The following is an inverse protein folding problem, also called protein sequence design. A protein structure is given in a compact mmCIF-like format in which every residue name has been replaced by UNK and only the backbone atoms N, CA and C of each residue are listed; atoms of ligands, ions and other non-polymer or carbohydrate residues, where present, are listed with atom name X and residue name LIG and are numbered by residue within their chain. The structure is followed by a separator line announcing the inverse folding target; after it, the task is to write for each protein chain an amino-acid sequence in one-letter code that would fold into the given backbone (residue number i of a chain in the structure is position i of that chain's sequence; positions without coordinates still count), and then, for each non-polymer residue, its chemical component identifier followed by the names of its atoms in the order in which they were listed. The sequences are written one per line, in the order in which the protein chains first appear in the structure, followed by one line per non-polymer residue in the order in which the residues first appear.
data_IF_958300942653
#
_entry.id   IF_958300942653
#
_cell.length_a   1.000
_cell.length_b   1.000
_cell.length_c   1.000
_cell.angle_alpha   90.00
_cell.angle_beta   90.00
_cell.angle_gamma   90.00
#
_symmetry.space_group_name_H-M   'P 1'
#
loop_
_entity.id
_entity.type
_entity.pdbx_description
1 polymer ?
#
# COMPACT_ATOMS: atom_id res chain seq x y z
N UNK A 1 -22.97 -15.28 18.63
CA UNK A 1 -22.16 -14.64 17.74
C UNK A 1 -21.27 -15.63 17.55
N UNK A 2 -20.51 -15.82 15.88
CA UNK A 2 -19.14 -16.74 15.85
C UNK A 2 -17.78 -15.65 16.74
N UNK A 3 -16.86 -16.43 16.83
CA UNK A 3 -15.96 -16.27 17.44
C UNK A 3 -15.28 -15.45 16.40
N UNK A 4 -14.54 -14.12 17.22
CA UNK A 4 -14.53 -12.85 15.94
C UNK A 4 -12.64 -13.30 15.65
N UNK A 5 -11.93 -14.26 16.21
CA UNK A 5 -10.81 -14.95 16.23
C UNK A 5 -10.75 -16.14 14.96
N UNK A 6 -11.85 -16.30 14.70
CA UNK A 6 -12.04 -17.47 13.62
C UNK A 6 -12.07 -16.79 12.01
N UNK A 7 -12.20 -15.34 11.79
CA UNK A 7 -12.22 -14.45 10.66
C UNK A 7 -11.73 -13.28 10.93
N UNK A 8 -11.05 -12.54 12.04
CA UNK A 8 -10.73 -11.37 11.98
C UNK A 8 -9.27 -11.78 11.43
N UNK A 9 -8.48 -12.35 11.97
CA UNK A 9 -6.86 -12.45 11.37
C UNK A 9 -6.38 -12.98 9.84
N UNK A 10 -7.65 -13.79 9.32
CA UNK A 10 -7.73 -14.22 7.97
C UNK A 10 -8.09 -13.13 7.41
N UNK A 11 -9.12 -11.96 7.50
CA UNK A 11 -9.53 -11.12 6.97
C UNK A 11 -8.88 -10.00 6.57
N UNK A 12 -8.03 -9.44 7.78
CA UNK A 12 -7.15 -8.76 7.21
C UNK A 12 -5.62 -9.32 6.67
N UNK A 13 -5.72 -10.28 6.93
CA UNK A 13 -4.64 -11.39 6.22
C UNK A 13 -4.87 -10.66 4.76
N UNK A 14 -6.21 -11.34 4.41
CA UNK A 14 -6.90 -11.04 2.71
C UNK A 14 -6.77 -9.57 2.05
N UNK A 15 -6.57 -8.85 3.46
CA UNK A 15 -6.82 -6.96 3.14
C UNK A 15 -5.30 -6.61 2.34
N UNK A 16 -4.45 -7.08 3.38
CA UNK A 16 -3.07 -6.67 3.38
C UNK A 16 -2.35 -7.59 1.91
N UNK A 17 -2.50 -8.82 1.51
CA UNK A 17 -1.73 -9.49 0.87
C UNK A 17 -1.93 -8.72 -1.05
N UNK A 18 -2.99 -8.60 -1.36
CA UNK A 18 -3.78 -8.12 -2.87
C UNK A 18 -2.99 -6.58 -3.11
N UNK A 19 -3.31 -5.77 -2.07
CA UNK A 19 -2.16 -4.52 -1.99
C UNK A 19 -0.84 -4.94 -2.13
N UNK A 20 -0.15 -5.54 -1.70
CA UNK A 20 0.88 -6.13 -2.08
C UNK A 20 1.97 -6.78 -2.97
N UNK A 21 0.75 -7.50 -3.48
CA UNK A 21 0.55 -8.38 -4.95
C UNK A 21 0.68 -6.96 -6.05
N UNK A 22 -0.38 -6.47 -5.83
CA UNK A 22 -0.11 -5.10 -7.04
C UNK A 22 0.47 -3.98 -7.05
N UNK A 23 1.48 -3.78 -5.92
CA UNK A 23 2.42 -2.50 -5.80
C UNK A 23 3.63 -2.86 -5.29
N UNK A 24 4.12 -4.48 -5.27
CA UNK A 24 5.32 -4.51 -4.94
C UNK A 24 5.70 -5.71 -6.02
N UNK A 25 4.89 -6.58 -5.92
CA UNK A 25 5.07 -8.27 -6.58
C UNK A 25 5.21 -8.14 -7.64
N UNK A 26 4.24 -6.71 -8.59
CA UNK A 26 4.10 -6.88 -9.80
C UNK A 26 5.31 -5.80 -10.16
N UNK A 27 6.01 -4.88 -9.22
CA UNK A 27 7.59 -4.42 -10.18
C UNK A 27 8.72 -5.31 -9.80
N UNK A 28 9.14 -5.93 -9.24
CA UNK A 28 9.57 -6.70 -8.86
C UNK A 28 9.35 -8.16 -9.77
N UNK A 29 8.10 -8.44 -10.26
CA UNK A 29 8.35 -9.34 -11.18
C UNK A 29 8.59 -8.53 -12.72
N UNK A 30 8.10 -7.53 -13.17
CA UNK A 30 8.20 -6.68 -14.09
C UNK A 30 9.86 -6.57 -14.20
N UNK A 31 10.46 -6.47 -13.48
CA UNK A 31 11.93 -6.13 -13.38
C UNK A 31 12.51 -7.32 -14.00
N UNK A 32 12.48 -8.30 -12.67
CA UNK A 32 13.13 -9.94 -13.62
C UNK A 32 12.25 -10.51 -15.06
N UNK A 33 11.77 -9.34 -15.84
CA UNK A 33 11.08 -9.35 -17.00
C UNK A 33 11.54 -8.97 -18.05
N UNK A 34 12.72 -8.17 -17.53
CA UNK A 34 13.09 -7.35 -18.38
C UNK A 34 12.31 -5.80 -19.18
N UNK A 35 11.07 -5.24 -18.07
CA UNK A 35 10.06 -4.15 -18.52
C UNK A 35 10.73 -2.96 -18.04
N UNK A 36 11.43 -1.80 -19.27
CA UNK A 36 11.62 -0.85 -18.39
C UNK A 36 11.08 0.05 -17.54
N UNK A 37 12.30 0.66 -16.63
CA UNK A 37 11.56 1.25 -15.52
C UNK A 37 11.12 2.47 -15.56
N UNK A 38 10.52 3.17 -17.17
CA UNK A 38 9.49 3.83 -16.80
C UNK A 38 8.35 3.35 -17.32
N UNK A 39 8.06 2.33 -18.21
CA UNK A 39 6.99 1.09 -18.07
C UNK A 39 6.29 0.74 -16.52
N UNK A 40 7.41 -0.03 -15.65
CA UNK A 40 6.86 -0.34 -14.60
C UNK A 40 6.53 0.49 -13.29
N UNK A 41 7.05 2.15 -13.83
CA UNK A 41 6.97 3.02 -12.81
C UNK A 41 4.92 3.69 -13.11
N UNK A 42 5.01 4.04 -14.30
CA UNK A 42 3.98 4.47 -15.23
C UNK A 42 3.39 3.48 -15.00
N UNK A 43 3.01 2.42 -14.95
CA UNK A 43 1.51 1.83 -15.04
C UNK A 43 1.65 0.66 -13.75
N UNK A 44 2.23 0.64 -12.86
CA UNK A 44 2.09 0.33 -11.51
C UNK A 44 1.57 1.27 -10.71
N UNK A 45 1.90 2.96 -11.17
CA UNK A 45 1.48 3.31 -10.36
C UNK A 45 0.18 3.70 -10.36
N UNK A 46 -0.58 3.47 -11.60
CA UNK A 46 -1.90 3.92 -12.44
C UNK A 46 -2.73 2.70 -11.18
N UNK A 47 -1.78 1.96 -10.98
CA UNK A 47 -2.71 0.44 -10.10
C UNK A 47 -3.18 1.22 -8.82
N UNK A 48 -2.90 2.87 -8.22
CA UNK A 48 -3.37 3.29 -7.29
C UNK A 48 -4.50 3.91 -7.66
N UNK A 49 -4.96 3.94 -8.65
CA UNK A 49 -6.09 5.18 -9.25
C UNK A 49 -7.24 4.02 -8.24
N UNK A 50 -7.65 2.83 -8.20
CA UNK A 50 -8.67 2.71 -7.63
C UNK A 50 -9.04 2.92 -6.03
N UNK A 51 -7.80 2.99 -5.31
CA UNK A 51 -7.50 3.53 -3.64
C UNK A 51 -8.23 5.02 -4.03
N UNK A 52 -7.73 6.25 -4.98
CA UNK A 52 -7.99 7.28 -5.29
C UNK A 52 -9.35 7.54 -4.98
N UNK A 53 -9.83 7.13 -5.94
CA UNK A 53 -11.26 7.21 -6.02
C UNK A 53 -12.19 5.87 -5.22
N UNK A 54 -11.96 5.45 -4.56
CA UNK A 54 -12.21 4.36 -3.59
C UNK A 54 -13.61 5.25 -2.96
N UNK A 55 -13.68 6.59 -2.41
CA UNK A 55 -15.05 7.02 -1.82
C UNK A 55 -15.60 7.30 -2.81
N UNK A 56 -15.59 7.36 -4.24
CA UNK A 56 -17.15 7.79 -5.04
C UNK A 56 -17.90 6.47 -5.08
N UNK A 57 -17.52 5.00 -4.54
CA UNK A 57 -18.70 3.81 -4.89
C UNK A 57 -18.32 3.34 -3.40
N UNK A 58 -18.05 3.75 -2.74
CA UNK A 58 -17.95 3.27 -1.53
C UNK A 58 -19.61 2.93 -0.62
N UNK A 59 -20.56 4.32 -1.55
CA UNK A 59 -21.96 4.14 -0.74
C UNK A 59 -22.56 2.87 -1.95
N UNK A 60 -22.47 2.59 -2.99
CA UNK A 60 -22.90 1.64 -3.68
C UNK A 60 -22.39 0.18 -2.68
N UNK A 61 -21.29 -0.01 -2.26
CA UNK A 61 -21.42 -1.28 -1.27
C UNK A 61 -22.21 -1.47 -0.51
N UNK A 62 -22.63 -0.50 -0.13
CA UNK A 62 -23.56 -0.28 1.12
C UNK A 62 -25.30 -0.84 0.67
N UNK A 63 -25.34 -0.81 -0.63
CA UNK A 63 -26.80 -0.52 -0.99
C UNK A 63 -27.23 -1.69 -1.89
N UNK A 64 -26.35 -2.37 -3.10
CA UNK A 64 -26.21 -3.56 -3.54
C UNK A 64 -26.41 -4.90 -2.78
N UNK A 65 -25.45 -4.99 -2.43
CA UNK A 65 -25.26 -6.18 -1.52
C UNK A 65 -25.21 -6.23 -0.02
N UNK A 66 -24.90 -7.33 0.91
CA UNK A 66 -24.34 -7.49 2.30
C UNK A 66 -22.65 -7.15 1.81
N UNK A 67 -22.22 -6.43 3.18
CA UNK A 67 -20.59 -6.89 3.54
C UNK A 67 -20.29 -7.94 3.37
N UNK A 68 -20.51 -8.75 4.06
CA UNK A 68 -20.47 -10.33 3.99
C UNK A 68 -20.16 -11.02 2.88
N UNK A 69 -21.04 -10.28 1.80
CA UNK A 69 -21.25 -11.08 0.09
C UNK A 69 -19.57 -10.44 -0.70
N UNK A 70 -20.05 -8.96 -0.31
CA UNK A 70 -18.63 -8.39 -0.85
C UNK A 70 -17.08 -9.04 -0.49
N UNK A 71 -17.33 -9.36 1.40
CA UNK A 71 -15.82 -10.00 1.27
C UNK A 71 -15.55 -10.96 0.78
N UNK A 72 -16.24 -12.39 0.45
CA UNK A 72 -15.83 -13.00 -0.12
C UNK A 72 -16.00 -13.53 -1.46
N UNK A 73 -16.96 -12.39 -2.25
CA UNK A 73 -16.90 -12.63 -3.73
C UNK A 73 -15.68 -12.05 -3.63
N UNK A 74 -15.25 -10.46 -4.11
CA UNK A 74 -14.11 -9.83 -4.21
C UNK A 74 -12.85 -10.92 -4.08
N UNK A 75 -12.50 -11.66 -2.46
CA UNK A 75 -12.14 -12.40 -2.78
C UNK A 75 -11.58 -13.77 -3.68
N UNK A 76 -13.12 -14.20 -4.55
CA UNK A 76 -13.15 -15.06 -5.73
C UNK A 76 -12.71 -14.17 -6.66
N UNK A 77 -12.65 -13.00 -6.92
CA UNK A 77 -12.02 -12.13 -7.86
C UNK A 77 -10.88 -11.82 -8.07
N UNK A 78 -10.70 -11.65 -6.44
CA UNK A 78 -8.99 -11.43 -6.60
C UNK A 78 -8.17 -12.59 -6.83
N UNK A 79 -8.70 -13.83 -6.43
CA UNK A 79 -7.70 -15.34 -6.54
C UNK A 79 -8.47 -15.27 -8.34
N UNK A 80 -9.17 -14.79 -9.05
CA UNK A 80 -9.41 -15.15 -10.57
C UNK A 80 -8.04 -14.11 -10.73
N UNK A 81 -8.33 -13.09 -11.08
CA UNK A 81 -7.38 -12.37 -11.72
C UNK A 81 -5.65 -12.86 -10.92
N UNK A 82 -5.33 -13.18 -9.67
CA UNK A 82 -4.04 -13.82 -9.87
C UNK A 82 -3.50 -14.81 -10.56
N UNK A 83 -5.20 -15.64 -10.85
CA UNK A 83 -4.95 -17.14 -11.65
C UNK A 83 -4.52 -16.88 -13.18
N UNK A 84 -5.50 -15.45 -13.24
CA UNK A 84 -4.90 -14.68 -14.57
C UNK A 84 -3.30 -14.54 -14.71
N UNK A 85 -3.20 -13.73 -14.04
CA UNK A 85 -1.51 -13.48 -14.27
C UNK A 85 -0.60 -14.96 -14.34
N UNK A 86 -1.00 -15.58 -13.45
CA UNK A 86 -0.03 -16.83 -13.67
C UNK A 86 -0.22 -17.44 -15.31
N UNK A 87 -1.60 -17.67 -15.86
CA UNK A 87 -1.85 -18.45 -16.83
C UNK A 87 -1.27 -17.19 -17.57
N UNK A 88 -1.48 -15.89 -18.15
CA UNK A 88 -0.82 -15.30 -18.96
C UNK A 88 0.62 -14.97 -19.14
N UNK A 89 1.35 -15.35 -18.26
CA UNK A 89 2.98 -14.41 -17.58
C UNK A 89 4.47 -15.41 -18.60
N UNK A 90 3.93 -16.75 -19.15
CA UNK A 90 4.50 -17.41 -19.91
C UNK A 90 4.59 -16.82 -21.69
N UNK A 91 3.29 -16.25 -21.89
CA UNK A 91 2.68 -15.51 -23.10
C UNK A 91 3.89 -14.11 -23.79
N UNK A 92 3.47 -14.18 -25.16
CA UNK A 92 4.22 -12.83 -25.40
C UNK A 92 3.50 -11.68 -25.53
N UNK A 93 2.14 -11.91 -25.51
CA UNK A 93 1.43 -10.41 -24.36
C UNK A 93 1.66 -10.47 -23.32
N UNK A 94 2.09 -11.03 -22.15
CA UNK A 94 2.22 -11.39 -20.83
C UNK A 94 2.23 -9.25 -20.37
N UNK A 95 3.16 -9.07 -20.31
CA UNK A 95 2.71 -7.41 -19.81
C UNK A 95 1.12 -6.84 -19.82
N UNK A 96 0.56 -6.32 -20.98
CA UNK A 96 -0.71 -5.81 -21.22
C UNK A 96 -1.69 -6.59 -20.38
N UNK A 97 -1.71 -7.87 -20.88
CA UNK A 97 -2.49 -9.01 -20.24
C UNK A 97 -2.16 -9.09 -18.60
N UNK A 98 -1.45 -8.91 -18.35
CA UNK A 98 -1.25 -9.41 -16.65
C UNK A 98 -1.52 -7.61 -16.18
N UNK A 99 -1.22 -6.83 -16.55
CA UNK A 99 -1.67 -5.30 -16.53
C UNK A 99 -3.55 -5.49 -16.05
N UNK A 100 -4.12 -5.86 -17.17
CA UNK A 100 -5.16 -5.93 -16.86
C UNK A 100 -6.19 -6.70 -15.70
N UNK A 101 -5.45 -7.96 -15.69
CA UNK A 101 -5.57 -8.18 -14.04
C UNK A 101 -5.49 -7.76 -12.91
N UNK A 102 -4.12 -7.11 -12.93
CA UNK A 102 -3.54 -6.24 -11.86
C UNK A 102 -4.95 -4.81 -11.64
N UNK A 103 -5.11 -4.23 -13.09
CA UNK A 103 -6.39 -3.43 -12.95
C UNK A 103 -7.79 -4.34 -12.05
N UNK A 104 -7.94 -5.48 -12.53
CA UNK A 104 -9.46 -6.32 -11.82
C UNK A 104 -8.86 -6.14 -10.54
N UNK A 105 -7.83 -6.80 -10.23
CA UNK A 105 -6.96 -7.14 -8.60
C UNK A 105 -7.45 -5.59 -7.63
N UNK A 106 -6.16 -4.36 -8.51
CA UNK A 106 -6.64 -3.40 -7.42
C UNK A 106 -8.26 -2.91 -6.85
N UNK A 107 -9.35 -2.90 -8.22
CA UNK A 107 -10.42 -2.97 -7.82
C UNK A 107 -11.14 -3.78 -7.01
N UNK A 108 -10.96 -4.92 -7.19
CA UNK A 108 -11.69 -5.56 -6.01
C UNK A 108 -10.71 -5.68 -4.92
N UNK A 109 -9.72 -5.60 -4.59
CA UNK A 109 -8.93 -4.96 -3.47
C UNK A 109 -9.09 -4.23 -2.53
N UNK A 110 -9.37 -2.80 -3.45
CA UNK A 110 -10.26 -1.53 -3.02
C UNK A 110 -11.77 -1.39 -2.24
N UNK A 111 -12.41 -2.82 -3.11
CA UNK A 111 -13.84 -2.79 -2.79
C UNK A 111 -13.74 -3.96 -1.62
N UNK A 112 -13.17 -4.73 -1.46
CA UNK A 112 -12.85 -5.71 -0.62
C UNK A 112 -12.40 -4.92 0.73
N UNK A 113 -11.92 -3.95 0.82
CA UNK A 113 -11.27 -3.27 2.02
C UNK A 113 -12.47 -2.34 2.39
N UNK A 114 -13.56 -1.66 1.65
CA UNK A 114 -14.36 -0.84 1.84
C UNK A 114 -15.23 -2.11 2.68
N UNK A 115 -16.04 -3.23 2.24
CA UNK A 115 -16.91 -4.22 2.82
C UNK A 115 -15.92 -4.61 3.91
N UNK A 116 -14.75 -4.97 3.72
CA UNK A 116 -14.11 -5.18 5.53
C UNK A 116 -14.00 -4.21 6.50
N UNK A 117 -13.83 -3.33 6.16
CA UNK A 117 -13.82 -2.20 7.12
C UNK A 117 -15.03 -2.01 7.46
N UNK A 118 -16.19 -2.11 6.99
CA UNK A 118 -17.91 -1.82 7.37
C UNK A 118 -18.14 -2.74 7.99
N UNK A 119 -17.29 -4.39 7.56
CA UNK A 119 -18.43 -5.67 8.40
C UNK A 119 -17.62 -5.48 9.91
N UNK A 120 -16.36 -5.50 9.95
CA UNK A 120 -15.48 -5.12 11.02
C UNK A 120 -16.19 -4.12 12.18
N UNK A 121 -16.96 -3.28 12.04
CA UNK A 121 -17.43 -2.63 12.49
C UNK A 121 -19.12 -3.07 13.09
N UNK A 122 -19.80 -3.77 11.77
CA UNK A 122 -21.29 -4.36 12.19
C UNK A 122 -21.03 -5.60 13.22
N UNK A 123 -20.18 -6.22 12.33
CA UNK A 123 -19.74 -7.82 13.36
C UNK A 123 -19.50 -7.66 14.53
N UNK A 124 -18.55 -6.54 15.04
CA UNK A 124 -18.27 -6.31 16.67
C UNK A 124 -18.97 -5.46 17.50
N UNK A 125 -19.03 -5.57 19.00
CA UNK A 125 -19.34 -4.72 20.01
C UNK A 125 -18.10 -3.51 19.90
N UNK A 126 -18.14 -2.32 20.33
CA UNK A 126 -17.18 -1.24 20.79
C UNK A 126 -16.62 -1.89 21.20
N UNK A 127 -16.40 -2.73 22.34
CA UNK A 127 -15.00 -3.42 23.19
C UNK A 127 -14.45 -3.93 22.60
N UNK A 128 -15.16 -5.30 21.33
CA UNK A 128 -14.58 -5.96 20.89
C UNK A 128 -13.72 -5.46 19.29
N UNK A 129 -14.28 -3.80 18.77
CA UNK A 129 -13.57 -3.30 18.41
C UNK A 129 -12.26 -2.95 18.93
N UNK A 130 -12.03 -2.68 19.73
CA UNK A 130 -10.96 -1.56 20.40
C UNK A 130 -9.76 -3.33 21.19
N UNK A 131 -10.07 -4.09 21.05
CA UNK A 131 -9.22 -5.37 21.41
C UNK A 131 -8.68 -6.00 20.05
N UNK A 132 -10.00 -5.88 19.34
CA UNK A 132 -9.30 -6.78 17.56
C UNK A 132 -8.20 -5.55 16.78
N UNK A 133 -8.58 -4.00 17.08
CA UNK A 133 -7.98 -3.27 16.35
C UNK A 133 -5.94 -3.66 16.19
N UNK A 134 -5.53 -3.89 17.26
CA UNK A 134 -3.94 -4.28 17.03
C UNK A 134 -3.87 -5.57 15.50
N UNK A 135 -4.81 -6.78 16.63
CA UNK A 135 -4.84 -7.61 15.67
C UNK A 135 -4.80 -7.86 14.70
N UNK A 136 -6.06 -6.99 13.80
CA UNK A 136 -6.06 -6.78 12.73
C UNK A 136 -4.75 -6.21 11.49
N UNK A 137 -4.53 -5.07 12.83
CA UNK A 137 -3.03 -4.42 12.26
C UNK A 137 -1.57 -5.29 12.22
N UNK A 138 -2.05 -6.29 12.92
CA UNK A 138 -0.81 -7.23 12.91
C UNK A 138 -0.95 -8.24 11.64
N UNK A 139 -2.15 -8.86 11.80
CA UNK A 139 -2.61 -9.88 10.56
C UNK A 139 -1.99 -9.16 8.75
N UNK A 140 -2.82 -7.68 8.95
CA UNK A 140 -2.38 -6.89 7.73
C UNK A 140 -0.72 -6.93 7.35
N UNK A 141 0.13 -6.82 8.34
CA UNK A 141 1.66 -6.93 8.69
C UNK A 141 1.93 -8.39 8.00
N UNK A 142 1.43 -8.95 8.84
CA UNK A 142 1.90 -10.72 8.20
C UNK A 142 1.62 -10.81 6.91
N UNK A 143 0.91 -10.30 6.14
CA UNK A 143 0.51 -10.43 5.21
C UNK A 143 1.14 -9.38 4.15
N UNK A 144 1.67 -8.39 4.42
CA UNK A 144 3.27 -7.83 3.81
C UNK A 144 4.15 -8.25 3.95
N UNK A 145 4.75 -9.33 5.02
CA UNK A 145 5.69 -9.85 5.02
C UNK A 145 5.96 -11.19 4.43
N UNK A 146 4.45 -11.74 3.87
CA UNK A 146 4.33 -12.87 3.31
C UNK A 146 4.76 -12.80 2.04
N UNK A 147 4.02 -11.56 1.29
CA UNK A 147 3.88 -10.96 0.29
C UNK A 147 5.33 -10.56 -0.36
N UNK A 148 5.84 -9.31 0.06
CA UNK A 148 7.21 -9.43 -0.35
C UNK A 148 8.42 -9.93 0.03
N UNK A 149 8.42 -10.39 1.41
CA UNK A 149 9.44 -11.33 2.05
C UNK A 149 9.30 -12.51 1.21
N UNK A 150 8.00 -13.46 2.33
CA UNK A 150 8.31 -14.66 1.54
C UNK A 150 7.97 -15.53 0.18
N UNK A 151 7.35 -14.81 -0.43
CA UNK A 151 6.84 -15.13 -1.99
C UNK A 151 7.83 -14.59 -2.67
N UNK A 152 8.47 -13.24 -2.46
CA UNK A 152 9.87 -13.04 -3.47
C UNK A 152 10.70 -13.53 -3.33
N UNK A 153 11.05 -14.02 -2.28
CA UNK A 153 12.29 -15.42 -1.80
C UNK A 153 11.70 -16.54 -1.95
N UNK A 154 10.86 -17.21 -2.18
CA UNK A 154 10.38 -18.20 -2.45
C UNK A 154 10.75 -18.19 -4.34
N UNK A 155 9.77 -17.13 -5.17
CA UNK A 155 10.49 -16.71 -6.40
C UNK A 155 11.96 -16.57 -6.80
N UNK A 156 12.46 -16.33 -6.37
CA UNK A 156 13.90 -16.23 -6.51
C UNK A 156 14.66 -17.72 -6.77
N UNK A 157 14.33 -18.03 -5.32
CA UNK A 157 14.35 -20.11 -5.36
C UNK A 157 14.34 -20.75 -6.27
N UNK A 158 12.72 -20.42 -6.95
CA UNK A 158 12.35 -20.81 -8.57
C UNK A 158 12.69 -20.83 -9.43
N UNK A 159 13.75 -19.36 -9.65
CA UNK A 159 14.24 -18.44 -10.46
C UNK A 159 15.55 -19.62 -10.73
N UNK A 160 15.95 -19.71 -9.65
CA UNK A 160 17.33 -20.08 -9.46
C UNK A 160 17.22 -22.17 -9.89
N UNK A 161 16.13 -22.44 -9.44
CA UNK A 161 16.11 -24.41 -9.37
C UNK A 161 15.24 -24.16 -10.84
N UNK A 162 14.59 -23.16 -12.15
CA UNK A 162 13.96 -23.87 -12.80
C UNK A 162 15.36 -23.14 -13.85
N UNK A 163 15.21 -22.09 -14.01
CA UNK A 163 16.17 -21.35 -15.10
C UNK A 163 15.11 -20.34 -15.74
N UNK A 164 13.57 -20.47 -15.10
CA UNK A 164 12.58 -19.85 -15.79
C UNK A 164 11.80 -18.91 -15.48
N UNK A 165 12.33 -17.66 -15.31
CA UNK A 165 11.58 -16.20 -14.92
C UNK A 165 10.14 -16.66 -15.11
N UNK A 166 9.50 -16.68 -16.01
CA UNK A 166 7.70 -16.31 -16.22
C UNK A 166 7.37 -17.67 -15.61
N UNK A 167 8.25 -18.92 -15.64
CA UNK A 167 7.13 -19.98 -14.93
C UNK A 167 7.31 -19.49 -13.25
N UNK A 168 8.51 -19.67 -12.88
CA UNK A 168 8.71 -19.28 -11.59
C UNK A 168 7.56 -18.11 -10.81
N UNK A 169 7.34 -17.25 -11.18
CA UNK A 169 6.79 -16.16 -11.14
C UNK A 169 4.84 -16.40 -11.07
N UNK A 170 4.57 -17.51 -12.33
CA UNK A 170 2.96 -18.41 -12.16
C UNK A 170 2.84 -18.93 -11.59
N UNK A 171 4.02 -19.78 -11.09
CA UNK A 171 3.93 -20.46 -9.84
C UNK A 171 3.31 -19.72 -8.25
N UNK A 172 4.35 -18.56 -8.43
CA UNK A 172 3.67 -17.71 -7.06
C UNK A 172 2.50 -17.01 -7.25
N UNK A 173 1.87 -17.07 -8.30
CA UNK A 173 0.82 -16.32 -8.35
C UNK A 173 -0.31 -17.45 -8.27
N UNK A 174 -0.23 -18.57 -8.47
CA UNK A 174 -1.10 -19.72 -8.69
C UNK A 174 -1.54 -20.19 -7.52
N UNK A 175 0.09 -20.24 -6.51
CA UNK A 175 -0.08 -20.15 -4.92
C UNK A 175 -0.74 -19.18 -4.24
N UNK A 176 -0.95 -18.19 -4.60
CA UNK A 176 -1.98 -16.88 -4.07
C UNK A 176 -3.17 -16.83 -4.55
N UNK A 177 -3.24 -17.61 -5.90
CA UNK A 177 -4.80 -17.20 -6.19
C UNK A 177 -5.49 -18.67 -5.54
N UNK A 178 -4.68 -20.05 -5.96
CA UNK A 178 -5.32 -21.15 -4.40
C UNK A 178 -5.47 -20.87 -2.92
N UNK A 179 -4.88 -19.78 -2.42
CA UNK A 179 -4.98 -19.18 -1.37
C UNK A 179 -6.04 -18.23 -1.21
N UNK A 180 -6.24 -17.58 -2.25
CA UNK A 180 -7.90 -16.52 -2.22
C UNK A 180 -8.95 -16.95 -2.35
N UNK A 181 -8.95 -18.61 -3.47
CA UNK A 181 -10.25 -19.43 -3.22
C UNK A 181 -10.82 -19.90 -2.04
N UNK A 182 -9.51 -20.63 -1.77
CA UNK A 182 -9.63 -21.45 0.03
C UNK A 182 -9.77 -19.60 0.69
N UNK A 183 -9.71 -18.77 0.96
CA UNK A 183 -10.60 -17.93 1.66
C UNK A 183 -11.37 -16.96 1.28
N UNK A 184 -11.93 -17.12 0.30
CA UNK A 184 -13.43 -16.56 0.11
C UNK A 184 -14.68 -17.93 0.43
N UNK A 185 -13.97 -19.31 0.11
CA UNK A 185 -14.60 -20.73 1.03
C UNK A 185 -14.88 -20.32 2.36
N UNK A 186 -13.54 -19.91 3.42
CA UNK A 186 -13.74 -19.94 4.30
C UNK A 186 -14.39 -19.14 4.71
N UNK A 187 -14.52 -17.32 4.40
CA UNK A 187 -15.21 -16.51 4.65
C UNK A 187 -16.58 -16.44 4.34
N UNK A 188 -17.17 -17.15 3.67
CA UNK A 188 -18.22 -17.77 2.91
C UNK A 188 -18.78 -18.60 4.28
N UNK A 189 -18.27 -19.65 4.89
CA UNK A 189 -18.83 -20.17 6.24
C UNK A 189 -18.37 -19.62 7.24
N UNK A 190 -17.24 -19.13 7.80
CA UNK A 190 -16.83 -18.48 9.13
C UNK A 190 -17.22 -16.96 9.93
N UNK A 191 -18.08 -16.07 8.77
CA UNK A 191 -18.32 -14.79 9.09
C UNK A 191 -19.43 -14.81 9.31
N UNK A 192 -20.06 -13.88 10.79
CA UNK A 192 -20.95 -14.24 11.31
C UNK A 192 -22.53 -13.47 10.00
N UNK A 193 -23.42 -13.11 10.45
CA UNK A 193 -24.30 -12.89 9.94
C UNK A 193 -25.30 -11.64 10.85
N UNK A 194 -24.73 -10.61 11.01
CA UNK A 194 -25.24 -9.49 11.50
C UNK A 194 -27.18 -9.19 11.16
N UNK A 195 -27.67 -8.62 11.83
CA UNK A 195 -28.97 -8.35 11.09
C UNK A 195 -28.83 -6.78 10.35
N UNK A 196 -27.81 -5.99 10.66
CA UNK A 196 -27.80 -4.75 10.82
C UNK A 196 -27.10 -5.06 8.95
N UNK A 197 -26.50 -6.36 8.64
CA UNK A 197 -25.73 -5.63 7.42
C UNK A 197 -26.90 -6.83 6.08
N UNK A 198 -27.73 -5.69 6.59
CA UNK A 198 -28.48 -5.82 5.02
C UNK A 198 -28.38 -4.58 3.59
N UNK A 199 -29.00 -5.09 2.59
CA UNK A 199 -28.84 -4.00 1.67
C UNK A 199 -30.30 -3.01 1.66
N UNK A 200 -29.67 -1.92 1.78
CA UNK A 200 -30.65 -0.63 2.12
C UNK A 200 -31.42 -0.05 0.89
N UNK A 201 -32.74 -0.93 0.81
CA UNK A 201 -33.43 -0.74 -0.73
C UNK A 201 -34.29 0.15 -0.52
N UNK A 202 -34.19 1.02 0.62
CA UNK A 202 -35.20 1.93 0.66
C UNK A 202 -34.37 3.69 0.10
N UNK A 203 -32.78 3.43 0.32
CA UNK A 203 -32.07 4.67 -0.63
C UNK A 203 -31.49 4.75 -1.63
N UNK A 204 -32.49 5.65 -2.04
CA UNK A 204 -32.00 6.09 -3.76
C UNK A 204 -30.84 6.37 -4.38
N UNK A 205 -29.96 5.51 -4.64
CA UNK A 205 -28.36 6.22 -5.55
C UNK A 205 -28.68 7.86 -5.59
N UNK A 206 -29.39 8.49 -6.10
CA UNK A 206 -29.81 9.92 -5.47
C UNK A 206 -29.25 10.75 -4.65
N UNK A 207 -30.20 9.96 -3.94
CA UNK A 207 -30.30 10.61 -2.38
C UNK A 207 -28.56 10.72 -2.18
N UNK A 208 -28.26 9.33 -2.16
CA UNK A 208 -26.59 9.11 -1.64
C UNK A 208 -25.62 10.16 -2.74
N UNK A 209 -25.81 10.01 -3.63
CA UNK A 209 -24.86 10.94 -4.62
C UNK A 209 -25.05 12.61 -3.84
N UNK A 210 -26.06 13.03 -3.36
CA UNK A 210 -26.37 14.09 -3.23
C UNK A 210 -25.44 14.45 -1.70
N UNK A 211 -26.20 13.39 -0.53
CA UNK A 211 -25.08 13.66 0.57
C UNK A 211 -23.88 13.50 0.60
N UNK A 212 -23.45 12.64 -0.18
CA UNK A 212 -21.83 12.62 -0.86
C UNK A 212 -21.59 14.06 -1.49
N UNK A 213 -22.28 13.98 -2.08
CA UNK A 213 -21.50 15.66 -2.92
C UNK A 213 -21.78 16.73 -1.52
N UNK A 214 -22.35 16.75 -0.76
CA UNK A 214 -22.56 17.27 0.53
C UNK A 214 -21.71 17.25 1.40
N UNK A 215 -20.96 16.03 1.70
CA UNK A 215 -19.89 15.79 2.71
C UNK A 215 -18.45 16.27 2.00
N UNK A 216 -18.12 15.77 0.43
CA UNK A 216 -17.12 16.25 -0.51
C UNK A 216 -16.93 17.74 -0.45
N UNK A 217 -18.38 18.44 -0.60
CA UNK A 217 -18.02 20.46 -0.30
C UNK A 217 -17.52 20.52 1.11
N UNK A 218 -17.81 19.98 1.93
CA UNK A 218 -17.92 20.95 3.39
C UNK A 218 -16.36 19.80 3.52
N UNK A 219 -15.91 18.94 3.42
CA UNK A 219 -14.22 18.99 3.11
C UNK A 219 -13.66 19.83 2.61
N UNK A 220 -13.79 20.46 1.48
CA UNK A 220 -13.15 21.92 1.08
C UNK A 220 -13.24 22.61 1.83
N UNK A 221 -14.60 23.03 2.43
CA UNK A 221 -14.77 24.17 3.25
C UNK A 221 -13.88 24.48 4.47
N UNK A 222 -13.61 23.22 4.78
CA UNK A 222 -12.53 23.25 5.76
C UNK A 222 -11.26 24.03 6.30
N UNK A 223 -11.36 25.27 7.58
CA UNK A 223 -10.39 25.99 7.60
C UNK A 223 -8.83 25.28 7.54
N UNK A 224 -7.82 25.89 7.00
CA UNK A 224 -6.07 25.36 6.37
C UNK A 224 -6.31 24.26 5.44
N UNK A 225 -7.65 24.13 4.94
CA UNK A 225 -8.13 23.12 3.37
C UNK A 225 -6.65 23.09 2.44
N UNK A 226 -5.94 24.63 2.30
CA UNK A 226 -5.13 24.34 1.35
C UNK A 226 -3.69 23.77 2.12
N UNK A 227 -3.13 24.47 2.88
CA UNK A 227 -2.45 23.34 3.53
C UNK A 227 -2.10 22.35 3.93
N UNK A 228 -3.28 21.80 3.97
CA UNK A 228 -3.59 20.54 4.45
C UNK A 228 -3.74 19.59 3.35
N UNK A 229 -4.19 20.09 1.92
CA UNK A 229 -4.12 19.05 0.70
C UNK A 229 -2.86 19.08 0.38
N UNK A 230 -2.05 20.30 0.74
CA UNK A 230 -0.81 20.43 -0.15
C UNK A 230 0.17 19.68 0.89
N UNK A 231 -0.45 19.18 2.33
CA UNK A 231 0.76 18.81 3.06
C UNK A 231 0.32 16.99 2.56
N UNK A 232 -0.88 16.92 2.45
CA UNK A 232 -1.51 15.29 1.67
C UNK A 232 -0.19 14.88 0.53
N UNK A 233 -0.16 15.99 -0.61
CA UNK A 233 0.11 14.99 -1.67
C UNK A 233 1.85 15.73 -1.52
N UNK A 234 2.28 16.62 -0.60
CA UNK A 234 3.88 16.82 -0.51
C UNK A 234 4.70 15.93 0.57
N UNK A 235 4.11 15.39 1.51
CA UNK A 235 5.10 14.96 2.67
C UNK A 235 5.56 14.00 1.91
N UNK A 236 4.76 12.80 1.18
CA UNK A 236 5.58 11.75 0.56
C UNK A 236 6.21 11.70 -0.63
N UNK A 237 6.16 13.32 -1.32
CA UNK A 237 6.57 13.44 -2.80
C UNK A 237 8.18 12.66 -3.03
N UNK A 238 9.43 12.25 -2.29
CA UNK A 238 10.10 11.95 -2.05
C UNK A 238 9.84 10.48 -2.14
N UNK A 239 9.32 10.00 -0.91
CA UNK A 239 9.37 8.46 -0.46
C UNK A 239 8.72 7.97 -1.82
N UNK A 240 7.58 8.44 -2.32
CA UNK A 240 6.46 8.05 -3.82
C UNK A 240 7.42 7.55 -4.87
N UNK A 241 8.73 8.48 -5.19
CA UNK A 241 8.87 8.22 -6.27
C UNK A 241 10.41 6.99 -5.63
N UNK A 242 11.23 7.21 -4.64
CA UNK A 242 12.19 6.27 -3.83
C UNK A 242 11.42 4.56 -4.16
N UNK A 243 10.45 4.27 -3.86
CA UNK A 243 9.42 3.07 -3.79
C UNK A 243 9.10 2.46 -4.89
N UNK A 244 9.16 3.40 -5.82
CA UNK A 244 8.94 2.50 -7.45
C UNK A 244 10.41 2.18 -7.42
N UNK A 245 11.11 2.65 -7.86
CA UNK A 245 12.80 2.22 -8.38
C UNK A 245 13.67 2.05 -7.18
N UNK A 246 13.29 1.89 -5.92
CA UNK A 246 14.14 1.14 -4.90
C UNK A 246 14.32 -0.84 -5.21
N UNK A 247 13.25 -1.76 -5.35
CA UNK A 247 13.64 -2.96 -5.83
C UNK A 247 14.16 -3.37 -7.19
N UNK A 248 14.06 -1.96 -8.34
CA UNK A 248 14.78 -2.00 -9.69
C UNK A 248 16.14 -1.76 -9.39
N UNK A 249 16.35 -0.73 -8.34
CA UNK A 249 17.66 -0.03 -8.40
C UNK A 249 18.60 -1.79 -7.59
N UNK A 250 17.78 -2.38 -6.69
CA UNK A 250 18.29 -3.42 -5.87
C UNK A 250 19.08 -4.45 -7.20
N UNK A 251 17.86 -4.91 -7.79
CA UNK A 251 18.15 -5.77 -8.90
C UNK A 251 18.93 -5.53 -9.79
N UNK A 252 18.93 -4.62 -10.64
CA UNK A 252 19.52 -3.86 -11.96
C UNK A 252 21.04 -4.32 -12.07
N UNK A 253 21.26 -4.75 -12.82
CA UNK A 253 23.19 -4.64 -13.18
C UNK A 253 24.02 -3.57 -12.15
N UNK A 254 25.35 -3.57 -12.11
CA UNK A 254 26.09 -2.79 -12.27
C UNK A 254 26.59 -2.14 -12.68
N UNK A 255 26.23 -2.47 -13.96
CA UNK A 255 26.91 -1.84 -15.36
C UNK A 255 25.87 -0.63 -15.97
N UNK A 256 24.66 -0.87 -15.10
CA UNK A 256 23.51 0.24 -15.47
C UNK A 256 23.22 1.10 -13.98
N UNK A 257 24.30 0.31 -12.75
CA UNK A 257 24.20 1.85 -12.10
C UNK A 257 23.51 1.08 -10.79
N UNK A 258 23.36 -0.53 -10.96
CA UNK A 258 21.96 -0.81 -9.92
C UNK A 258 23.34 -2.18 -8.99
N UNK A 259 22.79 -2.85 -8.25
CA UNK A 259 23.26 -3.63 -6.81
C UNK A 259 23.35 -5.00 -7.70
N UNK A 260 22.62 -5.53 -8.50
CA UNK A 260 22.59 -6.99 -9.10
C UNK A 260 22.38 -7.87 -8.30
N UNK A 261 21.11 -7.33 -6.92
CA UNK A 261 21.23 -8.60 -6.10
C UNK A 261 19.87 -9.60 -6.95
N UNK A 262 20.20 -10.64 -5.92
CA UNK A 262 18.93 -11.64 -6.75
C UNK A 262 17.81 -11.49 -5.93
N UNK A 263 16.51 -12.16 -6.82
CA UNK A 263 15.16 -11.85 -6.16
C UNK A 263 14.90 -12.04 -5.05
N UNK A 264 15.98 -13.27 -4.42
CA UNK A 264 15.66 -13.99 -3.17
C UNK A 264 16.30 -12.74 -2.18
N UNK A 265 17.86 -12.24 -2.55
CA UNK A 265 17.97 -11.36 -1.27
C UNK A 265 17.31 -10.20 -1.51
N UNK A 266 16.75 -9.55 -2.59
CA UNK A 266 15.64 -8.46 -2.10
C UNK A 266 14.58 -8.55 -2.00
N UNK A 267 13.89 -9.57 -1.58
CA UNK A 267 12.91 -10.01 -0.92
C UNK A 267 13.32 -10.11 0.30
N UNK A 268 14.45 -11.14 0.94
CA UNK A 268 14.42 -10.38 2.16
C UNK A 268 15.18 -9.20 2.86
N UNK A 269 16.15 -8.32 2.01
CA UNK A 269 16.11 -7.25 2.11
C UNK A 269 14.76 -6.55 2.58
N UNK A 270 14.35 -6.31 1.34
CA UNK A 270 12.95 -5.01 1.41
C UNK A 270 12.06 -5.57 2.20
N UNK A 271 11.32 -6.68 2.20
CA UNK A 271 10.18 -7.95 2.53
C UNK A 271 10.17 -8.24 3.91
N UNK A 272 11.73 -8.36 4.49
CA UNK A 272 11.77 -9.39 6.22
C UNK A 272 12.51 -8.32 6.68
N UNK A 273 13.48 -7.50 6.42
CA UNK A 273 14.40 -6.75 7.11
C UNK A 273 13.53 -5.69 7.29
N UNK A 274 13.22 -4.55 5.93
CA UNK A 274 12.63 -3.68 5.80
C UNK A 274 10.97 -3.84 6.44
N UNK A 275 10.17 -4.73 6.33
CA UNK A 275 8.98 -4.27 6.45
C UNK A 275 8.74 -4.66 8.51
N UNK A 276 9.92 -5.60 8.89
CA UNK A 276 10.26 -5.43 10.49
C UNK A 276 10.49 -4.12 11.17
N UNK A 277 12.00 -3.51 10.27
CA UNK A 277 12.36 -2.30 10.42
C UNK A 277 10.94 -1.16 10.69
N UNK A 278 10.32 -1.35 9.41
CA UNK A 278 8.87 -0.24 8.96
C UNK A 278 8.16 -0.31 10.46
N UNK A 279 7.45 -1.98 10.67
CA UNK A 279 6.70 -1.97 12.33
C UNK A 279 7.51 -1.81 13.67
N UNK A 280 8.35 -1.54 13.14
CA UNK A 280 9.37 -0.78 14.51
C UNK A 280 9.27 0.17 14.72
N UNK A 281 9.54 1.23 13.09
CA UNK A 281 9.49 2.72 13.79
C UNK A 281 7.60 2.79 13.94
N UNK A 282 7.25 2.43 13.27
CA UNK A 282 5.80 2.53 13.15
C UNK A 282 5.01 2.81 14.92
N UNK A 283 5.48 1.86 15.62
CA UNK A 283 4.99 1.19 17.16
C UNK A 283 5.92 2.60 18.04
N UNK A 284 7.75 2.50 17.58
CA UNK A 284 7.57 3.90 18.27
C UNK A 284 7.01 5.11 17.97
N UNK A 285 6.89 5.46 16.98
CA UNK A 285 6.31 6.85 16.18
C UNK A 285 4.62 6.98 16.92
N UNK A 286 4.24 6.25 17.26
CA UNK A 286 3.18 5.99 17.58
C UNK A 286 3.28 6.37 19.53
N UNK A 287 3.77 5.53 20.07
CA UNK A 287 4.91 5.95 21.39
C UNK A 287 4.80 7.40 21.55
N UNK A 288 5.59 8.22 20.83
CA UNK A 288 6.18 8.68 20.86
C UNK A 288 5.16 10.61 20.38
N UNK A 289 4.03 10.12 19.52
CA UNK A 289 2.72 11.02 19.75
C UNK A 289 2.20 10.92 21.15
N UNK A 290 1.68 9.68 21.26
CA UNK A 290 0.98 9.32 22.81
C UNK A 290 1.85 10.57 24.08
N UNK A 291 2.70 10.31 23.69
CA UNK A 291 3.67 10.61 25.08
C UNK A 291 3.66 12.57 24.98
N UNK A 292 3.91 12.78 24.06
CA UNK A 292 4.06 14.73 23.51
C UNK A 292 3.32 15.42 22.45
N UNK A 293 2.44 14.46 21.78
CA UNK A 293 1.47 14.71 20.89
C UNK A 293 2.14 15.34 19.60
N UNK A 294 1.08 15.09 18.25
CA UNK A 294 1.61 15.35 17.06
C UNK A 294 2.66 16.59 16.64
N UNK A 295 2.07 17.58 17.11
CA UNK A 295 2.76 18.93 17.04
C UNK A 295 4.15 19.23 17.24
N UNK A 296 4.32 18.14 18.02
CA UNK A 296 6.26 18.34 18.75
C UNK A 296 6.58 17.84 17.88
N UNK A 297 6.13 16.14 17.54
CA UNK A 297 7.07 15.49 16.66
C UNK A 297 6.25 15.43 15.25
N UNK A 298 5.59 16.57 14.76
CA UNK A 298 5.78 16.64 13.87
C UNK A 298 7.22 16.55 12.63
N UNK A 299 7.92 18.11 13.15
CA UNK A 299 9.25 17.89 12.29
C UNK A 299 10.20 16.92 12.48
N UNK A 300 10.25 16.56 13.78
CA UNK A 300 11.34 15.32 13.69
C UNK A 300 10.67 14.00 12.72
N UNK A 301 9.74 13.95 13.23
CA UNK A 301 8.85 12.41 11.93
C UNK A 301 8.91 13.08 10.72
N UNK A 302 9.20 14.35 9.79
CA UNK A 302 8.91 14.49 8.56
C UNK A 302 10.56 14.27 8.43
N UNK A 303 11.20 14.71 8.89
CA UNK A 303 13.31 14.77 8.76
C UNK A 303 13.08 13.31 8.97
N UNK A 304 12.57 12.10 10.04
CA UNK A 304 12.38 10.86 9.77
C UNK A 304 12.00 9.93 8.63
N UNK A 305 11.42 10.42 7.96
CA UNK A 305 10.96 9.96 6.60
C UNK A 305 11.74 10.02 5.77
N UNK A 306 12.57 11.57 5.72
CA UNK A 306 12.77 12.07 4.75
C UNK A 306 14.50 12.18 4.59
N UNK A 307 15.43 11.92 5.49
CA UNK A 307 16.45 11.83 5.95
C UNK A 307 17.40 10.30 5.25
N UNK A 308 16.62 9.49 5.91
CA UNK A 308 17.00 8.01 5.58
C UNK A 308 16.84 7.74 4.22
N UNK A 309 16.35 8.60 3.06
CA UNK A 309 16.61 8.33 1.96
C UNK A 309 18.03 8.55 1.33
N UNK A 310 18.89 9.35 2.35
CA UNK A 310 20.05 9.05 1.66
C UNK A 310 21.11 7.87 1.88
N UNK A 311 20.28 6.75 2.18
CA UNK A 311 20.84 5.49 2.23
C UNK A 311 20.97 5.41 0.68
N UNK A 312 19.57 5.30 0.16
CA UNK A 312 20.21 5.23 -1.43
C UNK A 312 20.71 5.84 -2.27
N UNK A 313 21.01 6.97 -1.76
CA UNK A 313 22.02 7.79 -2.28
C UNK A 313 23.51 7.70 -1.97
N UNK A 314 23.92 7.37 -0.91
CA UNK A 314 25.04 6.52 -0.44
C UNK A 314 25.35 5.03 -1.64
N UNK A 315 24.37 4.22 -1.42
CA UNK A 315 24.24 3.10 -1.93
C UNK A 315 24.68 3.44 -3.52
N UNK A 316 24.14 4.44 -4.12
CA UNK A 316 24.48 4.34 -5.54
C UNK A 316 25.87 5.18 -5.86
N UNK A 317 25.96 5.48 -5.09
CA UNK A 317 27.72 5.59 -5.01
C UNK A 317 28.55 5.15 -4.81
N UNK A 318 28.44 4.40 -3.52
CA UNK A 318 29.39 3.10 -3.03
C UNK A 318 29.58 2.23 -3.24
N UNK A 319 28.17 2.02 -4.14
CA UNK A 319 27.99 0.75 -4.83
C UNK A 319 28.45 -0.54 -4.09
N UNK A 320 27.96 -0.73 -2.09
CA UNK A 320 28.42 -2.04 -1.74
C UNK A 320 28.31 -3.30 -2.39
N UNK A 321 29.17 -4.47 -1.83
CA UNK A 321 29.23 -5.87 -2.16
C UNK A 321 28.37 -6.00 -1.33
N UNK A 322 28.78 -5.68 -0.08
CA UNK A 322 28.61 -6.34 1.27
C UNK A 322 26.90 -6.34 1.34
N UNK A 323 26.09 -7.55 1.60
CA UNK A 323 24.78 -7.99 1.83
C UNK A 323 23.93 -6.95 3.47
N UNK A 324 25.03 -7.23 4.65
CA UNK A 324 24.29 -6.62 5.47
C UNK A 324 24.76 -4.95 5.39
N UNK A 325 25.47 -4.20 4.83
CA UNK A 325 25.55 -2.88 4.65
C UNK A 325 24.15 -2.61 3.90
N UNK A 326 23.88 -3.57 2.82
CA UNK A 326 22.99 -2.95 2.08
C UNK A 326 21.48 -3.05 3.14
N UNK A 327 21.86 -4.27 3.79
CA UNK A 327 20.16 -4.70 4.81
C UNK A 327 20.26 -3.33 5.99
N UNK A 328 21.66 -3.07 5.96
CA UNK A 328 21.36 -2.02 6.87
C UNK A 328 20.78 -0.70 6.68
N UNK A 329 20.74 -0.08 4.92
CA UNK A 329 20.79 0.75 4.24
C UNK A 329 19.02 0.85 4.50
N UNK A 330 18.74 -0.74 4.05
CA UNK A 330 17.24 -0.82 3.76
C UNK A 330 16.31 -0.46 4.90
N UNK A 331 17.07 -1.23 6.15
CA UNK A 331 16.51 -0.73 7.35
C UNK A 331 16.36 0.44 8.02
N UNK A 332 17.02 1.02 8.03
CA UNK A 332 17.18 2.76 8.16
C UNK A 332 15.90 3.35 7.69
N UNK A 333 16.11 3.07 6.30
CA UNK A 333 14.90 3.97 5.36
C UNK A 333 13.64 3.60 5.71
N UNK A 334 13.59 2.19 6.06
CA UNK A 334 11.91 1.26 6.30
C UNK A 334 11.58 1.53 7.37
N UNK A 335 12.85 1.90 8.40
CA UNK A 335 12.58 2.48 9.89
C UNK A 335 12.00 3.47 10.07
N UNK A 336 12.75 4.40 9.34
CA UNK A 336 12.64 6.21 9.59
C UNK A 336 10.97 6.83 8.36
N UNK A 337 11.11 5.63 7.57
CA UNK A 337 9.45 5.50 6.65
C UNK A 337 8.37 5.41 7.65
N UNK A 338 8.67 4.12 8.58
CA UNK A 338 8.05 3.85 9.55
C UNK A 338 7.44 4.76 10.52
N UNK A 339 8.13 5.05 11.07
CA UNK A 339 8.36 6.27 12.34
C UNK A 339 7.56 7.36 12.00
N UNK A 340 8.02 8.10 11.00
CA UNK A 340 7.47 9.38 9.92
C UNK A 340 5.99 9.33 9.64
N UNK A 341 5.89 8.06 8.78
CA UNK A 341 4.15 8.13 8.46
C UNK A 341 3.14 7.80 9.55
N UNK A 342 3.62 7.55 10.61
CA UNK A 342 3.05 7.53 11.85
C UNK A 342 2.58 9.07 12.08
N UNK A 343 3.41 10.20 11.80
CA UNK A 343 2.84 11.54 12.13
C UNK A 343 1.64 11.96 10.99
N UNK A 344 2.08 11.25 9.57
CA UNK A 344 1.04 11.82 8.52
C UNK A 344 -0.58 11.17 8.35
N UNK A 345 -0.43 9.70 9.02
CA UNK A 345 -1.48 9.14 9.54
C UNK A 345 -2.44 9.82 10.18
N UNK A 346 -1.76 10.25 11.39
CA UNK A 346 -2.22 10.99 12.71
C UNK A 346 -3.00 12.15 12.14
N UNK A 347 -2.17 13.08 11.60
CA UNK A 347 -2.74 14.66 10.85
C UNK A 347 -3.90 14.48 9.64
N UNK A 348 -3.95 13.02 9.00
CA UNK A 348 -5.03 12.89 8.32
C UNK A 348 -6.21 12.48 9.01
N UNK A 349 -6.21 11.94 10.57
CA UNK A 349 -6.96 11.67 11.26
C UNK A 349 -7.71 12.55 11.75
N UNK A 350 -6.80 13.57 12.49
CA UNK A 350 -7.46 14.75 13.10
C UNK A 350 -8.04 15.92 12.02
N UNK A 351 -7.68 16.18 11.16
CA UNK A 351 -7.88 16.72 9.92
C UNK A 351 -9.30 16.58 9.19
N UNK A 352 -9.48 15.24 9.59
CA UNK A 352 -11.13 14.20 9.10
C UNK A 352 -12.35 14.99 10.23
N UNK A 353 -11.88 15.81 11.61
CA UNK A 353 -12.62 15.27 12.95
C UNK A 353 -13.22 16.53 12.39
N UNK A 354 -14.60 15.77 12.82
CA UNK A 354 -15.85 16.72 12.66
C UNK A 354 -17.25 15.81 12.55
N UNK A 355 -18.25 16.23 11.98
CA UNK A 355 -19.81 15.44 11.53
C UNK A 355 -19.49 14.41 10.22
N UNK A 356 -18.92 14.47 9.96
CA UNK A 356 -18.36 13.83 8.49
C UNK A 356 -16.82 13.01 8.48
N UNK A 357 -16.55 12.83 9.60
CA UNK A 357 -15.13 12.81 9.95
C UNK A 357 -14.64 11.13 9.21
N UNK A 358 -15.62 10.07 8.62
CA UNK A 358 -15.06 8.62 8.33
C UNK A 358 -14.96 9.19 6.93
N UNK A 359 -15.59 9.93 6.13
CA UNK A 359 -15.55 10.30 5.11
C UNK A 359 -14.95 11.27 4.44
N UNK A 360 -14.27 12.38 5.89
CA UNK A 360 -13.31 13.38 5.22
C UNK A 360 -11.96 12.64 5.30
N UNK A 361 -11.84 11.34 6.44
CA UNK A 361 -10.49 10.60 6.61
C UNK A 361 -10.89 9.92 5.21
N UNK A 362 -11.67 9.36 4.28
CA UNK A 362 -11.45 8.46 3.10
C UNK A 362 -10.90 9.53 2.00
N UNK A 363 -11.38 10.46 2.31
CA UNK A 363 -11.13 12.10 0.94
C UNK A 363 -9.54 12.02 1.19
N UNK A 364 -8.89 11.78 2.56
CA UNK A 364 -8.01 12.82 3.18
C UNK A 364 -6.42 11.23 2.53
N UNK A 365 -6.97 9.86 2.92
CA UNK A 365 -6.53 8.94 1.91
C UNK A 365 -6.79 8.45 0.62
N UNK A 366 -7.78 9.37 -0.19
CA UNK A 366 -7.82 9.32 -1.62
C UNK A 366 -6.69 10.42 -1.72
N UNK A 367 -6.50 11.82 -1.16
CA UNK A 367 -5.28 12.23 -1.57
C UNK A 367 -4.03 11.32 -1.21
N UNK A 368 -3.68 10.95 -0.35
CA UNK A 368 -2.61 10.37 0.43
C UNK A 368 -2.58 9.56 -1.15
N UNK A 369 -3.11 8.75 -1.28
CA UNK A 369 -2.69 7.31 -3.01
C UNK A 369 -2.55 8.45 -4.15
N UNK A 370 -3.29 9.58 -4.51
CA UNK A 370 -2.84 10.63 -5.15
C UNK A 370 -1.38 11.18 -5.69
N UNK A 371 -0.87 11.32 -3.93
CA UNK A 371 0.24 11.62 -3.74
C UNK A 371 1.35 10.73 -4.19
N UNK A 372 1.27 9.44 -4.36
CA UNK A 372 1.65 8.59 -4.36
C UNK A 372 1.64 8.22 -6.04
N UNK A 373 0.47 8.05 -6.31
CA UNK A 373 0.62 7.27 -7.63
C UNK A 373 1.15 8.57 -8.69
N UNK A 374 0.83 10.04 -8.84
CA UNK A 374 0.88 11.06 -9.85
C UNK A 374 2.63 11.38 -9.62
N UNK A 375 3.80 10.89 -8.85
CA UNK A 375 4.91 11.56 -8.55
C UNK A 375 5.72 10.20 -9.18
N UNK A 376 5.19 9.01 -8.52
CA UNK A 376 5.29 7.59 -9.07
C UNK A 376 5.39 7.31 -10.34
N UNK A 377 4.60 8.01 -11.28
CA UNK A 377 4.48 7.65 -12.31
C UNK A 377 5.85 8.22 -13.45
N UNK A 378 5.98 9.00 -12.97
CA UNK A 378 7.20 9.71 -14.07
C UNK A 378 8.36 9.25 -13.11
N UNK A 379 8.43 8.71 -12.08
CA UNK A 379 10.09 8.03 -11.72
C UNK A 379 11.30 7.29 -12.27
N UNK A 380 10.53 6.33 -13.05
CA UNK A 380 11.07 5.07 -13.85
C UNK A 380 11.62 6.32 -15.31
N UNK A 381 10.89 7.11 -15.75
CA UNK A 381 11.47 8.36 -16.83
C UNK A 381 12.42 9.05 -16.39
N UNK A 382 12.43 9.55 -15.27
CA UNK A 382 13.47 11.02 -14.64
C UNK A 382 14.52 9.35 -14.59
N UNK A 383 14.26 8.59 -13.50
CA UNK A 383 15.60 7.87 -13.05
C UNK A 383 16.29 7.01 -14.76
N UNK A 384 15.49 7.04 -15.82
CA UNK A 384 16.23 6.40 -17.33
C UNK A 384 17.06 7.71 -17.84
N UNK A 385 16.29 9.31 -17.18
CA UNK A 385 17.37 9.93 -18.14
C UNK A 385 18.53 10.11 -17.27
N UNK A 386 18.77 10.38 -15.98
CA UNK A 386 19.81 10.57 -15.28
C UNK A 386 20.29 9.84 -14.32
N UNK A 387 20.17 8.88 -14.67
CA UNK A 387 20.44 7.50 -13.42
C UNK A 387 20.17 7.11 -12.51
N UNK A 388 20.72 6.57 -11.75
CA UNK A 388 20.04 5.92 -10.68
C UNK A 388 21.13 7.29 -9.51
N UNK A 389 22.14 7.55 -9.64
CA UNK A 389 22.67 8.71 -8.79
C UNK A 389 22.53 9.49 -8.83
N UNK A 390 21.91 10.40 -9.89
CA UNK A 390 21.23 11.44 -9.35
C UNK A 390 19.47 11.76 -9.47
N UNK A 391 19.30 10.05 -9.90
CA UNK A 391 17.88 10.19 -9.15
C UNK A 391 17.81 10.17 -7.90
N UNK A 392 18.35 9.57 -7.09
CA UNK A 392 18.06 9.65 -5.74
C UNK A 392 18.69 11.13 -5.38
N UNK A 393 19.63 11.99 -5.67
CA UNK A 393 19.34 13.34 -5.18
C UNK A 393 18.53 13.91 -5.56
N UNK A 394 17.52 13.62 -6.74
CA UNK A 394 16.82 14.20 -7.02
C UNK A 394 15.16 13.47 -6.19
N UNK A 395 15.07 12.70 -6.06
CA UNK A 395 14.49 12.20 -4.96
C UNK A 395 14.70 12.87 -2.75
N UNK A 396 16.07 13.65 -2.65
CA UNK A 396 15.89 14.58 -1.92
C UNK A 396 15.44 15.49 -2.35
N UNK A 397 15.32 16.29 -3.15
CA UNK A 397 15.24 17.66 -3.66
C UNK A 397 13.30 17.57 -3.19
N UNK A 398 12.86 16.49 -3.69
CA UNK A 398 11.29 16.38 -3.54
C UNK A 398 10.92 16.09 -2.40
N UNK A 399 12.02 15.74 -1.25
CA UNK A 399 10.91 16.30 0.00
C UNK A 399 11.39 17.65 0.26
N UNK A 400 11.80 18.47 -0.06
CA UNK A 400 11.76 20.22 0.48
C UNK A 400 10.53 20.44 0.59
N UNK A 401 9.20 20.07 -0.35
CA UNK A 401 7.94 20.85 -0.45
C UNK A 401 7.27 20.40 0.67
N UNK A 402 7.81 19.40 1.31
CA UNK A 402 7.15 19.15 2.76
C UNK A 402 7.83 19.99 3.45
N UNK A 403 8.70 20.00 3.85
CA UNK A 403 9.04 20.99 4.78
C UNK A 403 8.42 22.54 4.78
N UNK A 404 8.53 23.21 3.58
CA UNK A 404 8.25 24.51 3.28
C UNK A 404 6.36 24.69 3.66
N UNK A 405 5.46 23.62 3.73
CA UNK A 405 4.14 23.40 3.79
C UNK A 405 4.21 22.90 5.69
N UNK A 406 4.82 22.36 6.35
CA UNK A 406 4.81 22.32 7.99
C UNK A 406 4.04 23.64 8.80
N UNK A 407 5.04 24.62 8.60
CA UNK A 407 4.63 25.75 9.28
C UNK A 407 3.34 26.47 9.17
N UNK A 408 2.37 26.07 7.69
CA UNK A 408 1.50 26.43 7.68
C UNK A 408 0.16 25.45 7.88
N UNK A 409 0.24 24.44 8.64
CA UNK A 409 -0.37 23.67 9.25
C UNK A 409 -1.05 23.61 10.31
N UNK A 410 -2.56 23.61 10.79
CA UNK A 410 -3.16 24.76 11.63
C UNK A 410 -3.57 22.98 12.60
N UNK A 411 -3.20 22.94 14.10
CA UNK A 411 -3.58 22.29 14.56
C UNK A 411 -4.66 22.63 15.83
N UNK A 412 -5.46 22.15 15.99
CA UNK A 412 -6.88 22.59 16.79
C UNK A 412 -6.45 22.25 18.29
N UNK A 413 -6.15 23.10 19.23
CA UNK A 413 -5.75 23.55 20.69
C UNK A 413 -6.37 22.28 21.35
#
# INVERSE_FOLDING_TARGET
MKNPWSWIPSLYFAEGLPYVAVMTLSVIMYKRLDISNTDIALFTSWLYFPWVIKPLWSPFVDLIKTKRWWIYAMQLFIGAGMAGVAFVLPGDFFFRATLAFFWLMAFSSATHDIAADGFYMLGLTQDQQAFFIGIRNTFYRVAMITGQGLLVMLAGFLEKSTGRIPFSWSIIFFIIAGLFVGLSLWHRSVLPRPAEDAPRPQVTPSVIMVEFMKTFASFFRKKGIIPAILFMLTYRLGESQLVKLASPFLLDSRETGGLALSTAQVGFAYGTVGVVSLLLGGILGGLAIARKGLKQWLWPMALAISLPNLVYLYMAYAMPDNIFIINACVAVEQFGYGFGFTAYTMYLMLFAEGEYKTSHYAISTGFMALGMMLPGMASGWIQEQIGYQYFFVWVMICCIPAFLVLPFLKFKR
#
